data_IF_329147630307
#
_entry.id   IF_329147630307
#
_cell.length_a   1.000
_cell.length_b   1.000
_cell.length_c   1.000
_cell.angle_alpha   90.00
_cell.angle_beta   90.00
_cell.angle_gamma   90.00
#
_symmetry.space_group_name_H-M   'P 1'
#
loop_
_entity.id
_entity.type
_entity.pdbx_description
1 polymer ?
#
# COMPACT_ATOMS: atom_id res chain seq x y z
N UNK A 1 -46.66 -8.31 14.12
CA UNK A 1 -46.85 -8.27 12.06
C UNK A 1 -44.84 -8.30 12.25
N UNK A 2 -44.53 -9.48 12.35
CA UNK A 2 -43.20 -9.90 12.30
C UNK A 2 -42.74 -8.98 10.54
N UNK A 3 -41.98 -8.59 10.41
CA UNK A 3 -41.30 -8.22 8.48
C UNK A 3 -41.25 -9.59 8.57
N UNK A 4 -40.53 -9.65 7.05
CA UNK A 4 -40.25 -10.19 6.30
C UNK A 4 -38.71 -10.41 6.63
N UNK A 5 -38.67 -11.92 7.27
CA UNK A 5 -36.55 -12.37 7.42
C UNK A 5 -36.18 -11.93 6.22
N UNK A 6 -35.46 -10.82 6.22
CA UNK A 6 -34.19 -10.13 4.83
C UNK A 6 -33.10 -11.37 4.94
N UNK A 7 -33.07 -12.35 4.87
CA UNK A 7 -31.98 -13.33 4.48
C UNK A 7 -31.10 -12.56 4.66
N UNK A 8 -30.07 -12.35 5.42
CA UNK A 8 -28.58 -12.19 4.72
C UNK A 8 -27.94 -12.33 3.41
N UNK A 9 -27.89 -10.85 2.99
CA UNK A 9 -26.87 -11.44 1.73
C UNK A 9 -26.12 -12.75 1.30
N UNK A 10 -26.08 -13.67 0.53
CA UNK A 10 -25.15 -14.16 -0.04
C UNK A 10 -23.69 -13.88 0.50
N UNK A 11 -22.48 -15.16 0.77
CA UNK A 11 -21.68 -14.68 0.86
C UNK A 11 -20.64 -14.99 0.08
N UNK A 12 -19.77 -14.23 -0.99
CA UNK A 12 -19.24 -14.39 -1.70
C UNK A 12 -18.09 -15.45 -1.69
N UNK A 13 -17.62 -16.64 -2.35
CA UNK A 13 -16.58 -17.38 -2.44
C UNK A 13 -15.49 -17.46 -3.31
N UNK A 14 -14.46 -17.91 -2.87
CA UNK A 14 -13.12 -17.96 -3.86
C UNK A 14 -12.89 -18.00 -5.10
N UNK A 15 -13.98 -19.11 -5.81
CA UNK A 15 -14.29 -19.15 -7.53
C UNK A 15 -14.74 -17.68 -8.00
N UNK A 16 -16.14 -17.03 -7.66
CA UNK A 16 -16.38 -16.46 -8.35
C UNK A 16 -15.26 -14.96 -7.93
N UNK A 17 -14.50 -14.70 -6.53
CA UNK A 17 -13.65 -13.55 -6.76
C UNK A 17 -12.83 -13.95 -8.18
N UNK A 18 -11.80 -15.02 -7.90
CA UNK A 18 -11.00 -15.29 -8.83
C UNK A 18 -11.40 -15.10 -10.18
N UNK A 19 -13.19 -15.52 -10.50
CA UNK A 19 -13.41 -15.05 -12.15
C UNK A 19 -13.58 -13.47 -12.37
N UNK A 20 -14.18 -12.78 -11.06
CA UNK A 20 -13.58 -11.13 -10.99
C UNK A 20 -12.75 -10.72 -12.01
N UNK A 21 -11.58 -11.25 -10.90
CA UNK A 21 -10.18 -10.87 -11.18
C UNK A 21 -9.59 -11.25 -12.25
N UNK A 22 -10.13 -12.50 -13.04
CA UNK A 22 -9.84 -13.06 -14.13
C UNK A 22 -10.41 -11.81 -15.31
N UNK A 23 -11.38 -11.75 -14.96
CA UNK A 23 -12.16 -10.88 -15.91
C UNK A 23 -11.90 -9.16 -15.95
N UNK A 24 -11.51 -9.09 -15.03
CA UNK A 24 -10.53 -7.57 -14.34
C UNK A 24 -9.44 -7.42 -15.43
N UNK A 25 -8.64 -8.79 -15.64
CA UNK A 25 -7.29 -8.66 -16.32
C UNK A 25 -6.34 -8.93 -15.44
N UNK A 26 -6.71 -9.39 -14.45
CA UNK A 26 -5.37 -9.36 -13.33
C UNK A 26 -4.89 -11.08 -14.37
N UNK A 27 -3.04 -10.95 -14.90
CA UNK A 27 -2.53 -11.83 -15.22
C UNK A 27 -2.07 -12.96 -14.17
N UNK A 28 -1.96 -14.42 -14.62
CA UNK A 28 -1.41 -14.87 -14.29
C UNK A 28 0.86 -14.74 -14.16
N UNK A 29 1.16 -14.90 -13.05
CA UNK A 29 2.74 -15.37 -13.04
C UNK A 29 3.73 -13.78 -12.72
N UNK A 30 2.71 -12.14 -12.70
CA UNK A 30 3.06 -11.27 -12.36
C UNK A 30 3.01 -11.18 -10.57
N UNK A 31 3.69 -9.82 -10.51
CA UNK A 31 3.52 -9.11 -9.67
C UNK A 31 2.72 -8.24 -9.28
N UNK A 32 1.90 -8.76 -8.36
CA UNK A 32 0.40 -7.62 -8.22
C UNK A 32 0.35 -7.08 -6.62
N UNK A 33 0.41 -5.38 -7.18
CA UNK A 33 0.28 -4.37 -5.87
C UNK A 33 -1.35 -4.43 -5.58
N UNK A 34 -1.62 -4.85 -4.24
CA UNK A 34 -3.12 -4.52 -4.05
C UNK A 34 -3.41 -3.64 -3.27
N UNK A 35 -4.48 -2.74 -3.16
CA UNK A 35 -4.15 -1.93 -2.05
C UNK A 35 -6.26 -2.12 -1.94
N UNK A 36 -6.98 -2.45 -0.77
CA UNK A 36 -8.39 -3.32 -0.57
C UNK A 36 -8.94 -2.42 0.50
N UNK A 37 -10.05 -2.15 0.40
CA UNK A 37 -11.14 -1.36 1.41
C UNK A 37 -11.67 -2.95 1.29
N UNK A 38 -11.92 -3.97 1.85
CA UNK A 38 -12.34 -5.09 1.93
C UNK A 38 -13.68 -5.56 2.60
N UNK A 39 -14.36 -4.16 3.27
CA UNK A 39 -15.78 -4.41 3.69
C UNK A 39 -16.38 -3.62 2.16
N UNK A 40 -15.87 -3.23 1.21
CA UNK A 40 -16.60 -3.20 -0.05
C UNK A 40 -16.72 -3.69 -0.88
N UNK A 41 -15.79 -5.16 -0.94
CA UNK A 41 -15.91 -6.60 -1.59
C UNK A 41 -17.51 -7.13 -1.26
N UNK A 42 -17.84 -6.87 -0.09
CA UNK A 42 -18.95 -7.81 0.48
C UNK A 42 -18.12 -8.42 1.14
N UNK A 43 -19.88 -9.15 1.60
CA UNK A 43 -19.55 -10.36 3.01
C UNK A 43 -18.85 -11.87 2.02
N UNK A 44 -18.04 -12.31 2.48
CA UNK A 44 -17.07 -13.16 2.43
C UNK A 44 -16.67 -14.34 3.30
N UNK A 45 -16.67 -15.14 2.54
CA UNK A 45 -17.11 -16.69 3.22
C UNK A 45 -16.52 -17.07 4.35
N UNK A 46 -15.02 -16.85 3.95
CA UNK A 46 -13.80 -16.68 5.51
C UNK A 46 -13.19 -15.20 5.21
N UNK A 47 -13.76 -14.44 5.19
CA UNK A 47 -12.76 -13.07 5.48
C UNK A 47 -11.45 -12.82 4.18
N UNK A 48 -11.04 -12.14 4.82
CA UNK A 48 -9.49 -12.00 4.16
C UNK A 48 -9.28 -13.50 3.17
N UNK A 49 -8.57 -14.34 4.30
CA UNK A 49 -8.67 -15.34 3.32
C UNK A 49 -9.17 -15.63 2.50
N UNK A 50 -10.56 -15.75 1.64
CA UNK A 50 -11.08 -16.08 0.52
C UNK A 50 -10.86 -15.33 -0.42
N UNK A 51 -10.37 -14.03 -0.44
CA UNK A 51 -9.60 -12.91 -1.24
C UNK A 51 -8.69 -13.11 -1.58
N UNK A 52 -7.38 -13.08 -0.27
CA UNK A 52 -5.74 -13.46 -0.49
C UNK A 52 -6.10 -15.23 -1.44
N UNK A 53 -6.71 -15.81 -1.21
CA UNK A 53 -7.11 -16.86 -2.03
C UNK A 53 -7.35 -16.97 -3.21
N UNK A 54 -8.32 -16.82 -3.69
CA UNK A 54 -8.84 -16.05 -5.38
C UNK A 54 -7.40 -14.92 -5.88
N UNK A 55 -6.73 -14.16 -5.49
CA UNK A 55 -5.38 -13.44 -5.60
C UNK A 55 -4.62 -14.76 -5.91
N UNK A 56 -3.99 -15.63 -5.13
CA UNK A 56 -3.25 -16.37 -5.20
C UNK A 56 -3.43 -17.55 -6.52
N UNK A 57 -5.20 -17.81 -6.76
CA UNK A 57 -5.49 -18.59 -7.84
C UNK A 57 -5.58 -18.23 -8.95
N UNK A 58 -5.48 -16.61 -9.34
CA UNK A 58 -5.47 -16.47 -10.45
C UNK A 58 -3.73 -15.78 -10.58
N UNK A 59 -2.93 -16.08 -9.95
CA UNK A 59 -1.49 -15.05 -10.02
C UNK A 59 -0.86 -16.21 -10.18
N UNK A 60 -1.39 -17.79 -9.68
CA UNK A 60 -0.59 -18.86 -9.50
C UNK A 60 0.59 -18.93 -9.22
N UNK A 61 1.62 -20.18 -9.70
CA UNK A 61 2.10 -20.32 -8.84
C UNK A 61 4.03 -19.33 -8.74
N UNK A 62 3.75 -18.91 -9.65
CA UNK A 62 4.49 -17.72 -10.43
C UNK A 62 4.36 -16.49 -10.33
N UNK A 63 3.35 -16.20 -9.65
CA UNK A 63 2.64 -15.19 -9.64
C UNK A 63 2.95 -14.22 -7.76
N UNK A 64 3.16 -13.33 -7.37
CA UNK A 64 3.59 -12.76 -6.03
C UNK A 64 2.48 -11.72 -5.72
N UNK A 65 2.04 -11.81 -4.63
CA UNK A 65 1.06 -10.80 -3.97
C UNK A 65 1.77 -9.84 -3.41
N UNK A 66 1.64 -8.42 -3.87
CA UNK A 66 2.32 -7.65 -2.67
C UNK A 66 0.99 -6.53 -2.35
N UNK A 67 1.58 -6.23 -0.90
CA UNK A 67 0.47 -5.07 -0.23
C UNK A 67 1.65 -4.27 0.26
N UNK A 68 0.84 -3.06 0.59
CA UNK A 68 1.48 -2.35 1.80
C UNK A 68 1.36 -2.57 3.63
N UNK A 69 2.19 -2.49 4.07
CA UNK A 69 2.14 -3.01 5.51
C UNK A 69 2.77 -2.11 6.26
N UNK A 70 2.82 -0.68 6.20
CA UNK A 70 3.27 0.36 6.85
C UNK A 70 2.96 0.92 8.65
N UNK A 71 3.90 1.12 8.89
CA UNK A 71 3.53 1.73 9.98
C UNK A 71 3.07 3.09 10.60
N UNK A 72 2.88 3.66 10.92
CA UNK A 72 3.36 5.68 11.52
C UNK A 72 3.25 5.46 13.37
N UNK A 73 3.03 4.55 13.73
CA UNK A 73 2.73 4.29 15.19
C UNK A 73 4.13 3.95 16.19
N UNK A 74 5.20 4.02 15.12
CA UNK A 74 6.78 4.53 16.15
C UNK A 74 7.24 5.48 15.36
N UNK A 75 6.56 6.12 14.86
CA UNK A 75 7.12 7.41 14.52
C UNK A 75 7.18 9.54 15.02
N UNK A 76 7.83 9.85 15.51
CA UNK A 76 7.54 11.48 15.58
C UNK A 76 7.65 12.15 14.36
N UNK A 77 7.44 12.18 13.64
CA UNK A 77 7.39 12.87 11.98
C UNK A 77 6.24 12.16 11.47
N UNK A 78 5.18 11.43 11.77
CA UNK A 78 4.30 10.71 10.90
C UNK A 78 3.17 12.37 11.09
N UNK A 79 2.09 11.96 10.30
CA UNK A 79 1.09 13.13 10.30
C UNK A 79 0.38 12.66 11.42
N UNK A 80 -0.01 11.24 11.66
CA UNK A 80 -0.30 10.31 12.90
C UNK A 80 -0.17 11.21 14.31
N UNK A 81 1.37 11.25 14.48
CA UNK A 81 2.08 11.57 15.73
C UNK A 81 1.38 13.32 16.01
N UNK A 82 2.56 13.76 14.83
CA UNK A 82 1.61 15.42 14.76
C UNK A 82 0.20 16.16 15.12
N UNK A 83 -0.67 15.49 14.37
CA UNK A 83 -2.03 15.50 14.85
C UNK A 83 -2.27 15.07 16.92
N UNK A 84 -1.83 13.76 16.87
CA UNK A 84 -1.65 13.76 18.27
C UNK A 84 -0.83 14.44 19.53
N UNK A 85 0.18 14.89 19.24
CA UNK A 85 0.77 15.78 19.81
C UNK A 85 0.40 17.19 19.60
N UNK A 86 -0.38 17.62 18.68
CA UNK A 86 -1.03 18.94 18.78
C UNK A 86 -1.83 19.31 19.87
N UNK A 87 -0.85 20.85 20.31
CA UNK A 87 -1.15 21.60 21.75
C UNK A 87 -0.56 20.75 22.94
N UNK A 88 0.08 20.07 22.78
CA UNK A 88 0.79 19.27 24.01
C UNK A 88 1.73 20.60 24.27
N UNK A 89 2.54 20.74 25.33
CA UNK A 89 3.45 21.51 26.27
C UNK A 89 4.51 20.30 26.00
N UNK A 90 6.03 20.65 26.13
CA UNK A 90 6.87 19.94 25.79
C UNK A 90 7.32 18.75 26.60
N UNK A 91 7.07 18.42 28.27
CA UNK A 91 7.18 17.66 29.29
C UNK A 91 5.74 16.59 28.68
N UNK A 92 4.38 17.02 28.02
CA UNK A 92 3.79 15.99 27.63
C UNK A 92 3.77 15.10 26.70
N UNK A 93 4.63 15.62 25.50
CA UNK A 93 5.74 15.49 24.62
C UNK A 93 6.34 14.59 24.39
N UNK A 94 7.08 14.95 25.43
CA UNK A 94 8.53 14.00 25.54
C UNK A 94 7.99 12.49 26.23
N UNK A 95 6.46 12.60 27.29
CA UNK A 95 6.26 11.38 28.11
C UNK A 95 5.29 10.54 26.59
N UNK A 96 4.93 11.37 25.99
CA UNK A 96 3.83 10.59 24.77
C UNK A 96 5.14 10.13 23.38
N UNK A 97 6.01 10.18 23.13
CA UNK A 97 7.20 9.68 22.62
C UNK A 97 8.30 8.87 23.48
N UNK A 98 8.32 9.04 24.41
CA UNK A 98 8.88 7.97 25.60
C UNK A 98 8.29 6.41 25.49
N UNK A 99 6.79 6.56 25.47
CA UNK A 99 5.67 5.34 25.41
C UNK A 99 5.65 5.18 24.19
N UNK A 100 6.22 6.08 22.74
CA UNK A 100 6.12 4.84 21.13
C UNK A 100 6.66 3.39 20.85
N UNK A 101 5.69 2.72 20.42
CA UNK A 101 6.58 1.23 20.50
C UNK A 101 8.18 1.33 19.35
N UNK A 102 8.78 0.79 19.60
CA UNK A 102 9.93 -0.06 18.38
C UNK A 102 9.34 -0.81 17.48
N UNK A 103 9.34 -0.43 16.33
CA UNK A 103 9.03 -1.19 15.13
C UNK A 103 9.67 -2.58 14.96
N UNK A 104 9.32 -3.71 14.91
CA UNK A 104 9.69 -4.81 14.42
C UNK A 104 9.71 -5.67 13.28
N UNK A 105 10.16 -6.07 11.94
CA UNK A 105 9.34 -6.38 11.17
C UNK A 105 8.66 -7.49 11.56
N UNK A 106 8.75 -8.11 12.03
CA UNK A 106 7.64 -9.89 11.98
C UNK A 106 6.62 -9.13 12.93
N UNK A 107 6.49 -8.69 13.84
CA UNK A 107 5.85 -8.72 15.02
C UNK A 107 4.90 -7.35 15.01
N UNK A 108 5.19 -6.22 14.34
CA UNK A 108 4.39 -4.94 14.67
C UNK A 108 3.58 -5.02 13.45
N UNK A 109 2.17 -5.15 13.71
CA UNK A 109 1.22 -4.89 13.24
C UNK A 109 1.00 -3.57 12.05
N UNK A 110 0.58 -4.02 10.75
CA UNK A 110 0.24 -2.92 10.24
C UNK A 110 -0.83 -2.08 10.40
N UNK A 111 -0.23 -0.69 10.01
CA UNK A 111 -1.72 0.39 10.77
C UNK A 111 -2.12 1.09 9.71
N UNK A 112 -3.48 0.81 9.57
CA UNK A 112 -4.40 1.41 8.19
C UNK A 112 -4.25 1.25 7.27
N UNK A 113 -3.79 0.04 7.05
CA UNK A 113 -3.59 -0.65 5.37
C UNK A 113 -4.70 -1.66 4.83
N UNK A 114 -5.68 -2.19 5.96
CA UNK A 114 -6.31 -2.44 5.63
C UNK A 114 -6.29 -4.36 5.89
N UNK A 115 -7.83 -5.29 6.23
CA UNK A 115 -7.62 -6.59 6.94
C UNK A 115 -7.09 -7.12 5.98
N UNK A 116 -6.77 -7.42 4.87
CA UNK A 116 -6.44 -7.82 3.86
C UNK A 116 -4.75 -7.54 3.53
N UNK A 117 -4.23 -6.66 3.97
CA UNK A 117 -2.87 -6.76 3.59
C UNK A 117 -2.49 -6.98 5.47
N UNK A 118 -2.73 -6.40 6.43
CA UNK A 118 -2.07 -7.40 7.53
C UNK A 118 -2.34 -9.27 7.38
N UNK A 119 -3.30 -9.55 6.80
CA UNK A 119 -3.71 -11.06 6.64
C UNK A 119 -2.56 -12.05 6.10
N UNK A 120 -2.08 -11.24 4.71
CA UNK A 120 -1.05 -11.55 3.74
C UNK A 120 0.24 -11.13 4.81
N UNK A 121 0.61 -10.08 5.33
CA UNK A 121 1.64 -10.20 6.28
C UNK A 121 2.08 -11.73 6.94
N UNK A 122 0.86 -11.80 7.77
CA UNK A 122 0.72 -12.54 8.66
C UNK A 122 0.79 -14.17 7.94
N UNK A 123 0.94 -14.33 7.05
CA UNK A 123 0.38 -15.82 6.18
C UNK A 123 1.47 -16.62 6.20
N UNK A 124 1.89 -17.53 6.76
CA UNK A 124 3.55 -18.38 6.31
C UNK A 124 3.75 -18.09 4.87
N UNK A 125 5.27 -17.99 4.46
CA UNK A 125 5.94 -17.53 3.55
C UNK A 125 6.35 -16.73 3.16
N UNK A 126 5.42 -15.39 3.81
CA UNK A 126 5.11 -14.26 3.42
C UNK A 126 6.27 -12.98 3.85
N UNK A 127 6.58 -12.35 2.95
CA UNK A 127 8.46 -11.59 3.43
C UNK A 127 8.16 -10.34 3.58
N UNK A 128 8.49 -9.60 4.83
CA UNK A 128 7.66 -8.26 4.45
C UNK A 128 9.14 -7.38 4.75
N UNK A 129 9.46 -6.22 3.78
CA UNK A 129 10.60 -5.26 3.63
C UNK A 129 10.63 -4.54 4.60
N UNK A 130 12.21 -4.50 5.13
CA UNK A 130 12.99 -3.91 6.66
C UNK A 130 12.68 -2.13 6.57
N UNK A 131 11.17 -1.41 6.53
CA UNK A 131 11.67 -0.67 6.39
C UNK A 131 10.25 0.04 7.52
N UNK A 132 10.96 0.66 8.66
CA UNK A 132 10.14 0.64 9.91
C UNK A 132 8.55 1.59 9.53
N UNK A 133 8.65 2.39 8.28
CA UNK A 133 7.47 3.47 7.90
C UNK A 133 6.63 3.12 6.69
N UNK A 134 7.36 2.61 5.72
CA UNK A 134 6.64 2.15 4.56
C UNK A 134 7.14 0.47 4.01
N UNK A 135 6.97 -0.06 4.99
CA UNK A 135 7.35 -1.44 5.04
C UNK A 135 6.02 -2.04 3.78
N UNK A 136 6.03 -2.94 2.97
CA UNK A 136 5.18 -4.02 2.50
C UNK A 136 5.25 -5.43 2.90
N UNK A 137 4.60 -6.00 2.51
CA UNK A 137 4.41 -7.48 2.64
C UNK A 137 4.69 -8.13 1.23
N UNK A 138 5.54 -9.10 0.84
CA UNK A 138 4.95 -10.22 -0.98
C UNK A 138 4.88 -11.49 -0.07
N UNK A 139 3.79 -12.14 -1.09
CA UNK A 139 3.92 -13.43 -0.56
C UNK A 139 3.98 -14.32 -2.31
N UNK A 140 4.87 -15.22 -2.47
CA UNK A 140 5.00 -15.99 -3.77
C UNK A 140 6.37 -15.18 -3.94
N UNK A 141 7.36 -16.38 -5.48
CA UNK A 141 8.73 -16.58 -5.61
C UNK A 141 9.54 -15.66 -6.00
N UNK A 142 8.57 -14.59 -6.24
CA UNK A 142 9.43 -13.23 -6.05
C UNK A 142 9.44 -12.29 -4.96
N UNK A 143 8.98 -12.32 -4.07
CA UNK A 143 8.55 -11.45 -2.38
C UNK A 143 10.35 -11.26 -1.99
N UNK A 144 11.07 -12.23 -1.90
CA UNK A 144 12.46 -11.31 -1.29
C UNK A 144 12.89 -10.41 -2.29
N UNK A 145 12.85 -10.91 -3.72
CA UNK A 145 13.16 -9.63 -4.79
C UNK A 145 12.66 -8.68 -4.65
N UNK A 146 11.13 -8.43 -4.38
CA UNK A 146 10.61 -7.40 -3.83
C UNK A 146 10.97 -6.60 -2.74
N UNK A 147 11.10 -7.07 -1.48
CA UNK A 147 11.06 -6.92 -0.20
C UNK A 147 12.61 -6.48 0.60
N UNK A 148 13.74 -6.81 -0.02
CA UNK A 148 15.13 -7.16 0.11
C UNK A 148 15.54 -5.94 -0.23
N UNK A 149 16.21 -4.95 0.45
CA UNK A 149 16.85 -3.57 0.17
C UNK A 149 15.97 -2.98 0.07
N UNK A 150 14.90 -2.69 0.68
CA UNK A 150 13.93 -1.60 0.83
C UNK A 150 14.64 -0.43 1.99
N UNK A 151 15.08 0.87 1.54
CA UNK A 151 16.41 1.73 1.83
C UNK A 151 15.65 2.50 3.15
N UNK A 152 16.25 2.91 4.12
CA UNK A 152 15.99 3.91 4.88
C UNK A 152 15.43 4.98 4.29
N UNK A 153 16.23 5.61 3.57
CA UNK A 153 15.92 6.79 3.07
C UNK A 153 15.25 7.31 1.93
N UNK A 154 14.94 5.89 1.25
CA UNK A 154 13.28 5.57 0.07
C UNK A 154 12.36 5.01 0.26
N UNK A 155 11.45 5.87 1.18
CA UNK A 155 10.51 5.70 1.15
C UNK A 155 9.62 4.95 0.15
N UNK A 156 9.90 5.06 -0.89
CA UNK A 156 8.32 4.82 -2.13
C UNK A 156 9.05 5.26 -2.99
N UNK A 157 10.68 5.10 -3.60
CA UNK A 157 10.97 5.02 -4.54
C UNK A 157 11.65 3.87 -5.36
N UNK A 158 12.77 3.65 -5.74
CA UNK A 158 13.86 3.22 -7.16
C UNK A 158 14.20 1.92 -5.86
N UNK A 159 14.71 2.02 -4.80
CA UNK A 159 15.25 1.11 -3.56
C UNK A 159 14.07 0.83 -2.44
N UNK A 160 12.72 0.69 -3.04
CA UNK A 160 11.61 0.53 -2.33
C UNK A 160 10.76 -1.07 -3.16
N UNK A 161 10.02 -1.51 -2.16
CA UNK A 161 9.03 -2.31 -2.81
C UNK A 161 8.07 -2.31 -4.50
N UNK A 162 7.98 -0.54 -4.52
CA UNK A 162 7.46 -0.17 -5.14
C UNK A 162 8.04 0.31 -6.75
N UNK A 163 9.64 0.25 -6.64
CA UNK A 163 10.91 0.48 -7.58
C UNK A 163 10.74 -1.31 -8.18
N UNK A 164 10.86 -2.15 -7.19
CA UNK A 164 10.69 -3.55 -7.71
C UNK A 164 9.13 -4.02 -8.13
N UNK A 165 8.25 -3.59 -7.96
CA UNK A 165 7.32 -3.67 -8.87
C UNK A 165 7.36 -3.25 -10.37
N UNK A 166 7.79 -2.22 -10.27
CA UNK A 166 8.07 -1.01 -11.21
C UNK A 166 8.92 -1.80 -12.06
N UNK A 167 9.98 -2.22 -11.77
CA UNK A 167 11.47 -2.95 -12.66
C UNK A 167 10.35 -4.64 -13.05
N UNK A 168 9.84 -5.25 -12.03
CA UNK A 168 9.06 -6.22 -12.48
C UNK A 168 7.89 -6.00 -13.94
N UNK A 169 7.24 -5.10 -14.02
CA UNK A 169 6.63 -4.86 -14.99
C UNK A 169 5.08 -4.74 -14.58
N UNK A 170 4.97 -5.05 -13.04
CA UNK A 170 3.74 -5.74 -12.42
C UNK A 170 2.54 -4.66 -12.53
N UNK A 171 1.95 -5.08 -11.70
CA UNK A 171 0.14 -4.49 -12.09
C UNK A 171 -0.15 -4.45 -10.53
N UNK A 172 -1.19 -2.99 -10.40
CA UNK A 172 -1.67 -1.99 -9.37
C UNK A 172 -3.10 -2.44 -9.39
N UNK A 173 -3.56 -2.93 -8.50
CA UNK A 173 -5.08 -3.49 -8.26
C UNK A 173 -5.69 -2.50 -6.94
N UNK A 174 -6.63 -1.55 -7.26
CA UNK A 174 -7.15 -0.85 -6.39
C UNK A 174 -8.63 -1.34 -6.51
N UNK A 175 -8.93 -1.85 -5.20
CA UNK A 175 -10.24 -2.65 -4.65
C UNK A 175 -10.65 -2.06 -3.80
N UNK A 176 -11.95 -1.13 -4.49
CA UNK A 176 -12.68 -0.42 -3.64
C UNK A 176 -11.99 0.62 -2.93
N UNK A 177 -11.13 1.18 -3.52
CA UNK A 177 -10.66 2.40 -2.98
C UNK A 177 -10.24 3.52 -4.15
N UNK A 178 -9.76 4.81 -4.27
CA UNK A 178 -9.78 5.24 -4.74
C UNK A 178 -7.44 5.40 -5.12
N UNK A 179 -7.08 6.48 -5.75
CA UNK A 179 -6.44 6.50 -5.94
C UNK A 179 -5.39 7.62 -4.89
N UNK A 180 -5.90 8.00 -3.91
CA UNK A 180 -5.56 8.41 -2.73
C UNK A 180 -5.11 7.16 -1.86
N UNK A 181 -5.31 6.11 -1.89
CA UNK A 181 -4.88 4.90 -1.62
C UNK A 181 -3.50 4.31 -2.27
N UNK A 182 -3.08 4.56 -3.86
CA UNK A 182 -2.19 4.38 -4.34
C UNK A 182 -0.81 4.91 -3.94
N UNK A 183 0.08 4.07 -3.19
CA UNK A 183 1.29 4.08 -2.81
C UNK A 183 2.21 3.93 -4.08
N UNK A 184 2.17 3.45 -4.62
CA UNK A 184 2.43 3.37 -6.35
C UNK A 184 2.79 4.08 -6.72
N UNK A 185 2.18 5.47 -6.86
CA UNK A 185 2.37 6.78 -7.42
C UNK A 185 2.91 7.79 -6.96
N UNK A 186 3.50 7.31 -5.80
CA UNK A 186 4.74 8.04 -4.99
C UNK A 186 6.24 8.28 -5.95
N UNK A 187 6.76 6.52 -6.56
CA UNK A 187 7.42 6.56 -7.04
C UNK A 187 7.93 7.45 -8.52
N UNK A 188 6.45 8.12 -8.62
CA UNK A 188 7.02 9.16 -9.88
C UNK A 188 7.78 10.56 -9.40
N UNK A 189 7.36 10.87 -8.08
CA UNK A 189 7.32 11.55 -7.28
C UNK A 189 8.95 11.94 -7.27
N UNK A 190 9.89 10.59 -7.11
CA UNK A 190 11.45 10.16 -7.35
C UNK A 190 12.12 10.64 -8.19
N UNK A 191 11.06 10.60 -9.69
CA UNK A 191 11.56 11.12 -10.97
C UNK A 191 11.36 12.14 -11.58
N UNK A 192 10.64 12.97 -10.87
CA UNK A 192 10.62 14.15 -11.22
C UNK A 192 11.99 14.82 -11.87
N UNK A 193 11.95 15.88 -12.75
CA UNK A 193 13.70 16.45 -12.54
C UNK A 193 13.89 17.50 -11.73
N UNK A 194 12.97 17.53 -11.12
CA UNK A 194 12.99 18.39 -9.29
C UNK A 194 12.08 17.71 -8.27
N UNK A 195 12.94 16.81 -8.09
CA UNK A 195 12.20 15.91 -6.83
C UNK A 195 11.43 16.72 -5.36
N UNK A 196 10.84 16.56 -4.82
CA UNK A 196 10.11 17.18 -3.50
C UNK A 196 11.27 17.19 -2.44
N UNK A 197 11.47 18.58 -1.89
CA UNK A 197 12.03 18.75 -0.83
C UNK A 197 12.49 17.78 -0.17
N UNK A 198 13.79 17.48 0.80
CA UNK A 198 13.69 16.19 1.77
C UNK A 198 13.63 16.79 3.07
N UNK A 199 13.13 16.11 4.18
CA UNK A 199 12.85 16.52 5.62
C UNK A 199 13.63 15.27 6.31
N UNK A 200 13.57 15.93 7.35
CA UNK A 200 13.79 14.80 8.89
C UNK A 200 12.88 14.37 9.09
N UNK A 201 13.55 12.89 9.23
CA UNK A 201 12.62 11.87 9.70
C UNK A 201 13.42 11.39 11.02
N UNK A 202 11.94 10.86 11.79
CA UNK A 202 12.67 10.14 13.08
C UNK A 202 11.25 9.07 13.76
N UNK A 203 12.28 7.70 13.60
CA UNK A 203 10.99 6.40 14.31
C UNK A 203 11.91 6.07 14.76
N UNK A 204 11.50 5.04 15.87
CA UNK A 204 11.92 4.03 16.44
C UNK A 204 11.70 2.56 16.28
N UNK A 205 12.70 1.38 16.25
CA UNK A 205 12.98 0.46 16.03
C UNK A 205 13.28 -0.60 17.10
N UNK A 206 13.09 -1.69 16.87
CA UNK A 206 13.58 -2.72 17.82
C UNK A 206 14.21 -3.26 17.29
N UNK A 207 15.95 -3.33 18.43
CA UNK A 207 17.48 -4.14 17.75
C UNK A 207 17.48 -4.77 18.41
N UNK A 208 17.95 -6.13 18.62
CA UNK A 208 18.13 -7.16 19.67
C UNK A 208 17.24 -6.81 20.82
N UNK A 209 15.83 -6.61 20.66
CA UNK A 209 15.05 -6.26 21.68
C UNK A 209 14.89 -5.27 22.60
N UNK A 210 15.88 -3.85 22.09
CA UNK A 210 15.76 -2.78 22.99
C UNK A 210 15.52 -1.67 21.68
N UNK A 211 14.73 -0.55 22.08
CA UNK A 211 14.01 0.62 21.46
C UNK A 211 15.25 1.33 20.67
N UNK A 212 16.08 1.53 19.83
CA UNK A 212 16.60 2.35 19.26
C UNK A 212 16.23 3.44 18.30
N UNK A 213 16.35 4.71 18.39
CA UNK A 213 15.95 6.12 17.61
C UNK A 213 16.65 5.83 16.23
N UNK A 214 15.70 6.19 15.39
CA UNK A 214 16.39 5.95 13.54
C UNK A 214 16.52 7.48 13.30
N UNK A 215 17.30 8.54 12.54
CA UNK A 215 17.30 9.34 12.30
C UNK A 215 17.41 9.56 10.79
N UNK A 216 17.02 9.97 10.29
CA UNK A 216 17.33 10.00 8.26
C UNK A 216 16.27 11.14 7.87
N UNK A 217 16.95 11.53 6.17
CA UNK A 217 16.72 12.17 5.69
C UNK A 217 16.17 11.61 4.69
N UNK A 218 14.68 12.08 3.95
CA UNK A 218 14.11 11.25 2.92
C UNK A 218 13.12 12.29 2.32
N UNK A 219 12.68 12.50 0.71
CA UNK A 219 11.85 12.92 0.08
C UNK A 219 10.12 13.37 1.07
N UNK A 220 10.01 14.36 1.37
CA UNK A 220 8.63 14.67 1.67
C UNK A 220 7.49 14.71 0.20
N UNK A 221 6.90 13.17 0.53
CA UNK A 221 6.13 12.87 -0.12
C UNK A 221 4.87 13.04 -0.28
N UNK A 222 4.33 13.76 -0.88
CA UNK A 222 2.92 14.38 -0.85
C UNK A 222 1.45 13.62 -2.20
N UNK A 223 0.65 13.03 -1.44
CA UNK A 223 -0.69 12.31 -2.04
C UNK A 223 -1.61 13.18 -2.10
N UNK A 224 -1.73 14.49 -2.04
CA UNK A 224 -2.67 15.90 -1.95
C UNK A 224 -3.59 15.80 -3.24
N UNK A 225 -2.84 15.06 -4.23
CA UNK A 225 -3.45 15.11 -5.76
C UNK A 225 -3.65 14.33 -6.71
N UNK A 226 -2.96 12.99 -5.89
CA UNK A 226 -3.40 11.87 -6.26
C UNK A 226 -4.70 11.18 -6.88
N UNK A 227 -5.97 12.31 -6.11
CA UNK A 227 -7.19 11.46 -6.89
C UNK A 227 -7.37 12.40 -8.38
N UNK A 228 -6.43 14.00 -8.65
CA UNK A 228 -6.24 14.35 -10.06
C UNK A 228 -5.62 13.76 -10.58
N UNK A 229 -4.72 13.25 -10.60
CA UNK A 229 -4.11 12.42 -11.24
C UNK A 229 -4.29 10.86 -11.46
N UNK A 230 -5.07 10.11 -10.67
CA UNK A 230 -6.11 9.60 -10.93
C UNK A 230 -7.49 9.78 -12.19
N UNK A 231 -7.87 10.75 -11.88
CA UNK A 231 -9.03 11.12 -12.45
C UNK A 231 -8.61 11.03 -14.41
N UNK A 232 -7.36 11.92 -14.20
CA UNK A 232 -6.73 11.81 -15.54
C UNK A 232 -6.27 10.56 -16.09
N UNK A 233 -5.57 9.51 -15.66
CA UNK A 233 -5.53 8.12 -15.61
C UNK A 233 -6.75 7.52 -15.66
N UNK A 234 -7.52 7.93 -15.18
CA UNK A 234 -9.35 7.41 -15.32
C UNK A 234 -9.68 7.72 -17.01
N UNK A 235 -9.00 8.64 -17.88
CA UNK A 235 -9.56 8.94 -19.35
C UNK A 235 -8.48 8.14 -20.19
N UNK A 236 -7.76 7.63 -19.52
CA UNK A 236 -6.87 6.87 -21.10
C UNK A 236 -7.12 4.79 -20.83
N UNK A 237 -7.14 4.49 -22.05
CA UNK A 237 -6.79 3.31 -21.80
C UNK A 237 -6.12 2.10 -20.77
N UNK A 238 -5.16 3.04 -20.20
CA UNK A 238 -4.18 2.22 -19.17
C UNK A 238 -4.86 1.48 -18.33
N UNK A 239 -6.11 2.09 -17.79
CA UNK A 239 -7.04 1.62 -16.33
C UNK A 239 -7.98 0.65 -17.28
N UNK A 240 -7.98 -0.73 -16.50
CA UNK A 240 -9.34 -1.61 -16.70
C UNK A 240 -9.97 -1.32 -15.40
N UNK A 241 -11.38 -1.17 -16.01
CA UNK A 241 -12.58 -1.09 -14.89
C UNK A 241 -13.65 -2.07 -15.00
N UNK A 242 -13.94 -3.05 -13.71
CA UNK A 242 -14.94 -3.35 -13.42
C UNK A 242 -15.32 -3.79 -11.67
N UNK A 243 -15.80 -4.88 -11.32
CA UNK A 243 -16.20 -5.22 -9.87
C UNK A 243 -14.91 -6.58 -9.63
N UNK A 244 -15.11 -6.56 -8.54
CA UNK A 244 -14.53 -7.90 -7.66
C UNK A 244 -15.50 -7.64 -6.32
N UNK A 245 -16.49 -9.20 -6.56
CA UNK A 245 -17.40 -8.79 -5.64
C UNK A 245 -18.62 -7.72 -6.17
N UNK A 246 -18.90 -7.05 -4.56
CA UNK A 246 -19.30 -5.54 -4.82
C UNK A 246 -18.87 -4.36 -4.91
N UNK A 247 -17.32 -4.46 -5.11
CA UNK A 247 -16.38 -3.30 -4.90
C UNK A 247 -16.01 -3.13 -6.53
N UNK A 248 -16.18 -1.68 -6.58
CA UNK A 248 -15.33 -1.53 -7.78
C UNK A 248 -14.11 -1.43 -8.01
N UNK A 249 -13.41 -1.60 -9.37
CA UNK A 249 -11.72 -2.03 -9.07
C UNK A 249 -11.27 -1.18 -10.34
N UNK A 250 -10.11 -0.95 -9.72
CA UNK A 250 -9.25 -0.74 -11.28
C UNK A 250 -8.06 -1.42 -11.46
N UNK A 251 -7.90 -1.41 -12.35
CA UNK A 251 -6.64 -2.63 -12.81
C UNK A 251 -5.55 -1.46 -13.58
N UNK A 252 -4.08 -1.29 -13.20
CA UNK A 252 -3.37 -0.46 -13.92
C UNK A 252 -2.02 -1.21 -14.19
N UNK A 253 -1.08 -1.06 -15.51
CA UNK A 253 0.18 -1.74 -15.52
C UNK A 253 1.14 -0.97 -14.45
N UNK A 254 1.93 -1.17 -13.85
CA UNK A 254 2.55 -0.62 -12.44
C UNK A 254 3.31 0.67 -13.23
N UNK A 255 4.38 0.30 -14.30
CA UNK A 255 5.10 1.05 -15.15
C UNK A 255 4.32 1.98 -15.71
N UNK A 256 3.86 1.50 -16.80
CA UNK A 256 2.85 2.69 -17.14
C UNK A 256 1.96 3.80 -16.25
N UNK A 257 1.46 3.37 -15.57
CA UNK A 257 0.72 4.35 -14.24
C UNK A 257 2.09 5.10 -13.94
N UNK A 258 3.19 4.38 -13.20
CA UNK A 258 3.66 6.04 -12.94
C UNK A 258 4.70 6.41 -14.17
N UNK A 259 5.13 6.64 -15.04
CA UNK A 259 5.18 6.73 -16.06
C UNK A 259 4.38 8.15 -16.14
N UNK A 260 3.38 7.97 -16.53
CA UNK A 260 2.07 8.46 -16.81
C UNK A 260 2.02 9.99 -15.68
N UNK A 261 2.11 9.22 -14.06
CA UNK A 261 1.90 9.92 -13.62
C UNK A 261 3.11 11.06 -12.76
N UNK A 262 4.26 10.86 -13.74
CA UNK A 262 5.53 11.46 -13.84
C UNK A 262 5.25 12.62 -14.89
N UNK A 263 5.10 12.29 -15.89
CA UNK A 263 4.88 13.31 -17.17
C UNK A 263 3.47 14.43 -16.50
N UNK A 264 2.49 13.78 -15.35
CA UNK A 264 1.75 14.39 -14.84
C UNK A 264 2.08 15.85 -13.97
N UNK A 265 2.74 15.36 -13.28
CA UNK A 265 3.42 16.09 -11.67
C UNK A 265 4.39 16.82 -12.23
N UNK A 266 5.18 16.50 -13.21
CA UNK A 266 6.28 17.24 -13.82
C UNK A 266 5.48 18.50 -14.62
N UNK A 267 4.35 18.58 -15.48
CA UNK A 267 3.16 19.35 -15.93
C UNK A 267 2.25 20.43 -14.71
N UNK A 268 1.81 19.83 -13.79
CA UNK A 268 0.54 20.37 -12.56
C UNK A 268 1.68 20.94 -11.75
N UNK A 269 2.27 20.40 -10.72
CA UNK A 269 3.67 20.97 -9.54
C UNK A 269 4.14 21.66 -9.86
N UNK A 270 4.94 21.67 -11.29
CA UNK A 270 6.25 22.63 -11.28
C UNK A 270 5.43 23.91 -11.90
N UNK A 271 4.07 23.73 -12.32
CA UNK A 271 3.81 25.41 -12.86
C UNK A 271 2.87 26.01 -11.48
N UNK A 272 2.51 24.90 -10.48
CA UNK A 272 1.97 25.39 -9.38
C UNK A 272 3.06 26.15 -8.69
N UNK A 273 4.60 26.54 -8.63
CA UNK A 273 5.50 27.32 -7.68
C UNK A 273 6.18 27.91 -8.52
N UNK A 274 5.85 28.25 -9.48
CA UNK A 274 5.86 29.90 -10.11
C UNK A 274 4.98 30.80 -9.97
#
# INVERSE_FOLDING_TARGET
MSGPDEQPPPRLGRPRLADDLRALGVRPGVCLLVHCGLRRVGPLEHGPATLAGALRDVLGPAGTLLVPTQTDGNSTTSRAHLAATAGMDRAQRERYEAALPGWDRRSTPSQRMGVLAEYVRCTPGAVRSDHPQTSFAALGPRARQLTDGHDLTCHLGERSPVGGLYAADGQILLLGLGYEACSALHLAEYRLPVPPPERDYHCFRLVDGRRVRLDFRALDLDDRDFPKVGAALDGTPLVRRGRVGRADARLLPARAAVDFATAWFAANRLAARR
#
